data_IF_977798184505
#
_entry.id   IF_977798184505
#
_cell.length_a   1.000
_cell.length_b   1.000
_cell.length_c   1.000
_cell.angle_alpha   90.00
_cell.angle_beta   90.00
_cell.angle_gamma   90.00
#
_symmetry.space_group_name_H-M   'P 1'
#
loop_
_entity.id
_entity.type
_entity.pdbx_description
1 polymer ?
#
# COMPACT_ATOMS: atom_id res chain seq x y z
N UNK A 1 4.09 2.39 11.60
CA UNK A 1 4.04 1.08 10.55
C UNK A 1 4.63 0.04 10.53
N UNK A 2 3.79 -1.07 10.55
CA UNK A 2 4.41 -2.50 10.86
C UNK A 2 4.22 -3.14 9.95
N UNK A 3 5.14 -4.33 9.93
CA UNK A 3 5.38 -5.00 8.54
C UNK A 3 4.33 -6.06 8.93
N UNK A 4 3.38 -7.22 8.20
CA UNK A 4 2.62 -7.73 8.76
C UNK A 4 2.73 -9.28 8.36
N UNK A 5 4.12 -9.17 7.65
CA UNK A 5 4.49 -10.83 7.35
C UNK A 5 3.44 -11.85 7.51
N UNK A 6 2.67 -11.83 6.32
CA UNK A 6 1.16 -12.34 6.37
C UNK A 6 0.27 -12.79 6.72
N UNK A 7 0.58 -11.81 8.03
CA UNK A 7 -0.10 -11.75 9.30
C UNK A 7 -1.03 -11.26 9.96
N UNK A 8 -2.16 -10.34 9.25
CA UNK A 8 -2.65 -9.03 9.50
C UNK A 8 -3.15 -8.98 10.66
N UNK A 9 -3.36 -9.72 11.37
CA UNK A 9 -4.38 -10.08 12.68
C UNK A 9 -3.07 -9.75 13.49
N UNK A 10 -1.78 -10.60 13.85
CA UNK A 10 -0.95 -10.04 14.58
C UNK A 10 -0.35 -8.51 14.38
N UNK A 11 -0.19 -8.46 13.07
CA UNK A 11 0.18 -6.81 12.96
C UNK A 11 -0.89 -5.87 13.65
N UNK A 12 -1.84 -6.02 13.49
CA UNK A 12 -3.00 -5.07 14.23
C UNK A 12 -3.51 -5.41 15.55
N UNK A 13 -3.06 -6.78 16.58
CA UNK A 13 -2.66 -6.83 17.55
C UNK A 13 -1.65 -6.31 18.47
N UNK A 14 -0.57 -6.38 17.68
CA UNK A 14 0.79 -5.50 17.87
C UNK A 14 0.46 -3.83 17.63
N UNK A 15 -0.11 -3.46 16.95
CA UNK A 15 -0.40 -1.95 16.25
C UNK A 15 -1.97 -1.62 18.02
N UNK A 16 -2.40 -1.94 18.62
CA UNK A 16 -3.08 -2.21 19.33
C UNK A 16 -2.59 -2.08 20.81
N UNK A 17 -1.29 -3.09 20.56
CA UNK A 17 -0.73 -2.94 22.13
C UNK A 17 0.05 -1.61 22.33
N UNK A 18 0.61 -1.38 21.16
CA UNK A 18 1.64 -0.46 20.80
C UNK A 18 0.48 1.17 21.48
N UNK A 19 -0.52 0.91 20.96
CA UNK A 19 -1.26 1.92 21.51
C UNK A 19 -1.72 2.04 22.90
N UNK A 20 -2.20 1.07 23.11
CA UNK A 20 -2.32 0.82 24.60
C UNK A 20 -1.19 1.18 25.70
N UNK A 21 -0.17 0.53 25.35
CA UNK A 21 1.04 1.30 26.10
C UNK A 21 1.31 2.87 25.99
N UNK A 22 1.05 3.30 24.79
CA UNK A 22 1.46 5.12 24.61
C UNK A 22 0.43 5.86 24.96
N UNK A 23 -1.15 5.29 25.56
CA UNK A 23 -1.93 6.50 25.70
C UNK A 23 -2.76 5.84 26.96
N UNK A 24 -2.47 4.12 26.94
CA UNK A 24 -3.61 3.68 28.24
C UNK A 24 -5.32 3.96 28.57
N UNK A 25 -6.01 4.68 29.34
CA UNK A 25 -7.11 4.89 29.50
C UNK A 25 -7.57 6.49 28.62
N UNK A 26 -6.32 7.00 28.70
CA UNK A 26 -6.48 8.01 27.24
C UNK A 26 -6.77 8.01 25.96
N UNK A 27 -7.18 6.93 25.48
CA UNK A 27 -7.17 6.15 24.41
C UNK A 27 -9.13 6.11 24.35
N UNK A 28 -9.77 7.28 23.95
CA UNK A 28 -10.67 7.19 23.27
C UNK A 28 -11.02 7.06 22.57
N UNK A 29 -11.40 6.04 21.43
CA UNK A 29 -11.62 5.81 20.16
C UNK A 29 -13.05 5.75 19.89
N UNK A 30 -13.25 7.26 19.46
CA UNK A 30 -14.61 7.65 18.33
C UNK A 30 -14.95 7.19 16.78
N UNK A 31 -14.26 6.46 16.38
CA UNK A 31 -14.71 6.06 15.31
C UNK A 31 -13.42 5.17 14.51
N UNK A 32 -13.55 4.27 13.85
CA UNK A 32 -12.74 2.80 13.22
C UNK A 32 -12.86 3.17 11.95
N UNK A 33 -11.75 3.45 10.71
CA UNK A 33 -11.61 2.52 9.22
C UNK A 33 -10.51 2.02 8.98
N UNK A 34 -10.89 1.15 8.26
CA UNK A 34 -10.41 0.35 7.58
C UNK A 34 -10.07 0.17 6.04
N UNK A 35 -8.87 0.09 5.91
CA UNK A 35 -8.48 0.05 4.45
C UNK A 35 -7.66 -1.14 3.98
N UNK A 36 -6.88 -1.13 2.45
CA UNK A 36 -6.43 -2.11 1.96
C UNK A 36 -6.83 -3.52 1.99
N UNK A 37 -6.14 -4.50 0.96
CA UNK A 37 -6.35 -5.80 0.81
C UNK A 37 -6.82 -6.73 1.68
N UNK A 38 -6.53 -6.52 3.46
CA UNK A 38 -7.07 -7.06 4.50
C UNK A 38 -8.26 -6.54 5.22
N UNK A 39 -9.18 -5.30 4.30
CA UNK A 39 -10.00 -4.55 5.21
C UNK A 39 -11.25 -5.18 5.61
N UNK A 40 -11.62 -6.14 4.97
CA UNK A 40 -12.33 -7.08 5.70
C UNK A 40 -12.63 -7.79 6.60
N UNK A 41 -11.26 -8.61 6.92
CA UNK A 41 -10.67 -9.36 7.75
C UNK A 41 -10.45 -8.62 9.23
N UNK A 42 -10.12 -7.43 8.61
CA UNK A 42 -9.86 -6.36 10.07
C UNK A 42 -11.04 -5.49 10.19
N UNK A 43 -11.97 -4.57 9.74
CA UNK A 43 -12.98 -4.37 9.76
C UNK A 43 -13.87 -5.05 10.94
N UNK A 44 -14.23 -6.50 10.68
CA UNK A 44 -15.07 -7.54 11.25
C UNK A 44 -14.36 -7.42 12.59
N UNK A 45 -12.74 -8.01 12.50
CA UNK A 45 -12.41 -7.81 13.72
C UNK A 45 -12.30 -6.69 14.97
N UNK A 46 -12.04 -5.62 14.43
CA UNK A 46 -11.95 -4.38 14.94
C UNK A 46 -13.58 -3.81 15.41
N UNK A 47 -14.76 -3.81 14.43
CA UNK A 47 -15.41 -3.54 14.39
C UNK A 47 -15.56 -2.01 13.99
N UNK A 48 -15.03 -2.23 12.48
CA UNK A 48 -14.78 -0.88 12.32
C UNK A 48 -16.16 -0.40 11.55
N UNK A 49 -16.52 1.23 11.73
CA UNK A 49 -17.25 1.83 11.51
C UNK A 49 -17.35 2.15 10.05
N UNK A 50 -16.15 2.16 9.16
CA UNK A 50 -16.44 2.48 7.83
C UNK A 50 -15.03 1.30 7.19
N UNK A 51 -15.51 0.47 5.98
CA UNK A 51 -14.50 -0.26 5.00
C UNK A 51 -14.26 0.06 3.91
N UNK A 52 -13.18 0.78 3.82
CA UNK A 52 -12.54 2.22 2.41
C UNK A 52 -12.18 1.22 1.09
N UNK A 53 -11.98 1.54 -0.16
CA UNK A 53 -11.59 0.99 -0.62
C UNK A 53 -10.08 1.94 -0.96
N UNK A 54 -9.09 1.78 -1.06
CA UNK A 54 -7.75 2.10 -0.75
C UNK A 54 -7.76 3.12 -1.27
N UNK A 55 -7.77 3.11 -3.08
CA UNK A 55 -8.26 4.61 -3.77
C UNK A 55 -8.77 5.37 -3.30
N UNK A 56 -10.07 5.55 -2.66
CA UNK A 56 -10.70 6.38 -1.93
C UNK A 56 -9.77 6.67 -0.94
N UNK A 57 -9.79 6.25 -0.17
CA UNK A 57 -8.59 6.46 1.22
C UNK A 57 -7.16 7.30 0.78
N UNK A 58 -6.52 6.67 0.18
CA UNK A 58 -5.62 7.62 -0.71
C UNK A 58 -5.82 8.97 -1.31
N UNK A 59 -7.10 8.67 -2.14
CA UNK A 59 -7.58 10.38 -2.40
C UNK A 59 -8.06 11.34 -1.57
N UNK A 60 -8.80 10.75 -0.65
CA UNK A 60 -9.31 11.58 0.37
C UNK A 60 -8.09 12.28 1.26
N UNK A 61 -7.08 11.44 1.54
CA UNK A 61 -5.77 11.86 2.48
C UNK A 61 -4.88 12.81 1.31
N UNK A 62 -4.70 12.62 0.24
CA UNK A 62 -4.12 13.67 -0.90
C UNK A 62 -5.03 14.64 -0.85
N UNK A 63 -6.39 14.68 -1.29
CA UNK A 63 -6.94 16.28 -1.31
C UNK A 63 -6.96 16.79 -0.22
N UNK A 64 -7.28 16.25 1.12
CA UNK A 64 -6.54 17.03 2.51
C UNK A 64 -5.17 17.49 2.69
N UNK A 65 -4.78 17.29 2.39
CA UNK A 65 -2.90 17.32 2.69
C UNK A 65 -3.06 18.69 1.58
N UNK A 66 -3.24 18.41 0.52
CA UNK A 66 -2.90 19.27 -1.13
C UNK A 66 -4.01 19.04 -1.47
N UNK A 67 -4.90 20.17 -1.25
CA UNK A 67 -6.28 21.05 -1.63
C UNK A 67 -6.42 20.75 -3.91
N UNK A 68 -5.10 21.27 -4.06
CA UNK A 68 -4.92 21.49 -5.63
C UNK A 68 -4.24 20.43 -6.61
N UNK A 69 -4.17 18.66 -5.39
CA UNK A 69 -3.48 17.60 -6.55
C UNK A 69 -4.45 17.14 -6.92
N UNK A 70 -4.16 16.72 -8.51
CA UNK A 70 -4.90 15.81 -9.30
C UNK A 70 -4.38 14.98 -9.93
N UNK A 71 -2.95 14.59 -9.56
CA UNK A 71 -2.11 13.36 -9.56
C UNK A 71 -1.92 12.77 -8.52
N UNK A 72 -1.54 11.33 -8.17
CA UNK A 72 -1.07 10.77 -7.15
C UNK A 72 -0.54 9.68 -7.81
N UNK A 73 1.10 8.96 -7.70
CA UNK A 73 2.16 7.79 -8.17
C UNK A 73 1.84 7.77 -6.25
N UNK A 74 1.43 6.20 -6.44
CA UNK A 74 1.66 4.86 -5.03
C UNK A 74 2.24 3.82 -5.26
N UNK A 75 3.01 4.27 -4.63
CA UNK A 75 3.99 2.55 -4.83
C UNK A 75 4.20 2.11 -3.31
N UNK A 76 3.67 1.00 -3.09
CA UNK A 76 3.45 0.24 -2.01
C UNK A 76 4.92 -1.01 -2.09
N UNK A 77 4.69 -1.67 -1.08
CA UNK A 77 5.84 -2.99 -1.36
C UNK A 77 5.22 -4.21 -2.06
N UNK A 78 4.06 -4.04 -2.35
CA UNK A 78 3.33 -5.28 -3.26
C UNK A 78 2.98 -5.13 -4.60
N UNK A 79 2.45 -3.98 -4.27
CA UNK A 79 1.39 -3.00 -5.28
C UNK A 79 2.05 -1.25 -5.55
N UNK A 80 1.45 -0.87 -6.69
CA UNK A 80 1.64 0.28 -7.38
C UNK A 80 0.16 0.76 -7.74
N UNK A 81 -0.23 1.70 -7.53
CA UNK A 81 -1.34 2.71 -7.96
C UNK A 81 -1.05 4.01 -8.64
N UNK A 82 -1.93 4.47 -10.06
CA UNK A 82 -2.05 5.80 -10.35
C UNK A 82 -3.64 5.70 -9.98
N UNK A 83 -3.50 7.54 -9.70
CA UNK A 83 -4.81 8.28 -9.52
C UNK A 83 -5.14 9.21 -9.91
N UNK A 84 -6.08 9.76 -10.48
CA UNK A 84 -5.86 11.03 -11.42
C UNK A 84 -7.33 11.71 -10.52
N UNK A 85 -7.46 12.53 -10.05
CA UNK A 85 -8.23 13.70 -9.20
C UNK A 85 -8.53 14.97 -9.91
N UNK A 86 -9.96 15.28 -9.78
CA UNK A 86 -10.86 16.35 -10.41
C UNK A 86 -11.32 17.00 -9.40
N UNK A 87 -11.04 17.97 -8.70
CA UNK A 87 -11.66 18.79 -7.63
C UNK A 87 -11.97 17.81 -6.19
N UNK A 88 -10.66 17.26 -6.31
CA UNK A 88 -10.66 16.02 -5.16
C UNK A 88 -11.49 14.94 -5.13
N UNK A 89 -12.15 15.26 -5.88
CA UNK A 89 -12.75 13.49 -6.22
C UNK A 89 -11.60 12.74 -7.33
N UNK A 90 -11.80 11.41 -7.66
CA UNK A 90 -11.39 10.11 -8.60
C UNK A 90 -12.18 10.70 -9.59
N UNK A 91 -11.35 10.70 -11.12
CA UNK A 91 -11.40 10.60 -12.18
C UNK A 91 -11.54 9.36 -12.62
N UNK A 92 -10.19 9.03 -12.49
CA UNK A 92 -9.46 7.70 -12.95
C UNK A 92 -8.22 6.91 -12.23
N UNK A 93 -8.20 6.08 -12.33
CA UNK A 93 -7.17 5.70 -11.47
C UNK A 93 -6.92 4.17 -12.25
N UNK A 94 -5.54 3.39 -11.79
CA UNK A 94 -5.14 1.98 -12.41
C UNK A 94 -3.90 1.17 -11.04
N UNK A 95 -3.88 0.23 -11.29
CA UNK A 95 -3.10 -0.25 -10.25
C UNK A 95 -2.11 -1.49 -11.35
N UNK A 96 -1.16 -1.47 -11.26
CA UNK A 96 -0.38 -2.54 -11.42
C UNK A 96 -1.06 -4.14 -11.51
N UNK A 97 -0.76 -4.62 -13.08
CA UNK A 97 -1.12 -5.91 -12.98
C UNK A 97 -0.49 -6.85 -12.31
N UNK A 98 -0.58 -8.11 -12.74
CA UNK A 98 0.43 -9.25 -11.87
C UNK A 98 2.56 -8.86 -11.76
N UNK A 99 2.90 -7.97 -11.91
CA UNK A 99 3.69 -7.43 -12.92
C UNK A 99 4.83 -6.71 -11.12
N UNK A 100 5.82 -6.92 -10.59
CA UNK A 100 6.92 -6.75 -9.35
C UNK A 100 7.36 -5.61 -9.98
N UNK A 101 7.88 -4.96 -11.29
CA UNK A 101 9.10 -4.62 -11.52
C UNK A 101 8.45 -3.15 -11.03
N UNK A 102 7.71 -2.68 -10.90
CA UNK A 102 7.25 -1.13 -10.33
C UNK A 102 6.74 -1.13 -8.49
N UNK A 103 7.08 -2.56 -7.99
CA UNK A 103 6.98 -2.51 -6.56
C UNK A 103 8.50 -2.46 -5.93
N UNK A 104 8.06 -1.90 -4.57
CA UNK A 104 8.98 -1.66 -3.58
C UNK A 104 9.61 -2.76 -2.88
N UNK A 105 9.18 -4.07 -3.10
CA UNK A 105 9.65 -5.12 -3.03
C UNK A 105 10.42 -5.54 -3.90
N UNK A 106 10.41 -5.56 -5.11
CA UNK A 106 11.12 -5.74 -6.44
C UNK A 106 12.65 -5.04 -6.04
N UNK A 107 12.36 -3.48 -5.27
CA UNK A 107 13.77 -2.75 -5.50
C UNK A 107 14.31 -3.48 -3.54
N UNK A 108 14.07 -3.65 -2.88
CA UNK A 108 14.46 -4.27 -1.61
C UNK A 108 14.81 -5.59 -2.03
N UNK A 109 14.50 -6.56 -2.89
CA UNK A 109 15.26 -7.72 -3.37
C UNK A 109 16.28 -7.22 -4.21
N UNK A 110 16.86 -6.52 -4.97
CA UNK A 110 17.82 -6.13 -5.79
C UNK A 110 18.81 -5.17 -5.21
N UNK A 111 18.69 -4.91 -3.87
CA UNK A 111 19.32 -3.48 -2.92
C UNK A 111 19.87 -4.61 -2.42
N UNK A 112 19.47 -6.09 -1.61
CA UNK A 112 19.74 -7.38 -1.05
C UNK A 112 20.95 -8.08 -1.94
N UNK A 113 20.72 -8.25 -3.42
CA UNK A 113 21.59 -8.64 -4.33
C UNK A 113 22.93 -8.16 -4.70
N UNK A 114 22.78 -6.77 -4.24
CA UNK A 114 23.43 -6.18 -4.04
C UNK A 114 24.99 -5.58 -3.18
N UNK A 115 24.11 -6.28 -1.91
CA UNK A 115 24.95 -6.24 -0.63
C UNK A 115 24.37 -5.01 -0.05
N UNK A 116 23.71 -4.08 -0.62
CA UNK A 116 23.55 -2.54 -0.10
C UNK A 116 22.06 -2.77 0.95
N UNK A 117 22.18 -1.60 1.94
CA UNK A 117 20.47 -1.51 2.58
C UNK A 117 20.00 -0.77 1.73
N UNK A 118 18.70 -0.87 1.31
CA UNK A 118 17.48 -0.06 0.38
C UNK A 118 17.42 1.04 1.36
N UNK A 119 17.15 1.34 2.75
CA UNK A 119 16.79 2.62 3.40
C UNK A 119 17.72 3.24 3.91
N UNK A 120 19.70 2.81 3.71
CA UNK A 120 20.53 3.74 4.47
C UNK A 120 21.43 3.83 2.92
N UNK A 121 21.50 2.93 1.97
CA UNK A 121 22.67 2.67 1.20
C UNK A 121 22.19 3.46 -0.42
N UNK A 122 20.49 2.87 -0.50
CA UNK A 122 20.20 2.50 -2.36
C UNK A 122 20.19 4.28 -2.49
N UNK A 123 19.40 4.97 -2.15
CA UNK A 123 19.43 6.16 -2.50
C UNK A 123 20.64 7.48 -2.69
N UNK A 124 21.51 6.85 -1.66
CA UNK A 124 22.92 7.79 -1.63
C UNK A 124 23.78 7.61 -3.22
N UNK A 125 23.61 6.00 -3.00
CA UNK A 125 24.44 5.52 -3.98
C UNK A 125 23.93 6.06 -5.29
N UNK A 126 22.58 5.64 -5.32
CA UNK A 126 21.58 5.91 -7.16
C UNK A 126 22.17 7.78 -7.36
N UNK A 127 22.02 7.99 -6.55
CA UNK A 127 22.27 9.97 -6.76
C UNK A 127 23.97 10.04 -6.93
N UNK A 128 24.63 9.14 -6.79
CA UNK A 128 26.04 9.63 -7.02
C UNK A 128 26.41 8.72 -7.92
N UNK A 129 25.26 8.01 -8.73
CA UNK A 129 25.93 7.50 -10.04
C UNK A 129 26.27 8.46 -11.08
N UNK A 130 27.81 8.48 -11.94
CA UNK A 130 28.24 8.87 -12.74
C UNK A 130 27.55 8.62 -14.12
N UNK A 131 27.45 7.54 -14.15
CA UNK A 131 26.88 6.70 -15.86
C UNK A 131 25.82 5.90 -15.20
N UNK A 132 24.35 5.91 -14.89
CA UNK A 132 23.34 4.88 -14.55
C UNK A 132 23.01 3.80 -15.91
N UNK A 133 23.13 2.28 -15.57
CA UNK A 133 23.27 1.67 -16.41
C UNK A 133 21.92 1.20 -17.38
N UNK A 134 21.48 1.00 -18.08
CA UNK A 134 20.01 0.74 -18.62
C UNK A 134 20.16 -0.32 -18.51
N UNK A 135 18.94 -0.60 -17.07
CA UNK A 135 18.77 -2.25 -16.51
C UNK A 135 17.36 -2.47 -17.29
N UNK A 136 16.85 -1.90 -18.53
CA UNK A 136 15.77 -1.91 -18.87
C UNK A 136 14.49 -1.85 -18.59
N UNK A 137 13.40 -1.47 -19.08
CA UNK A 137 11.45 -1.88 -18.38
C UNK A 137 11.07 -2.76 -18.59
N UNK A 138 11.83 -3.49 -18.42
CA UNK A 138 10.67 -5.08 -18.52
C UNK A 138 10.26 -6.01 -17.65
N UNK A 139 10.06 -7.65 -17.47
CA UNK A 139 9.38 -7.66 -16.47
C UNK A 139 11.44 -8.29 -15.31
N UNK A 140 10.61 -8.30 -14.14
CA UNK A 140 12.08 -8.27 -13.13
C UNK A 140 12.87 -9.28 -13.43
N UNK A 141 12.61 -10.09 -13.96
CA UNK A 141 13.43 -11.36 -14.43
C UNK A 141 14.58 -11.00 -15.23
N UNK A 142 13.99 -10.32 -16.45
CA UNK A 142 15.09 -9.92 -17.36
C UNK A 142 15.75 -8.71 -16.77
N UNK A 143 15.26 -7.74 -15.33
CA UNK A 143 16.11 -6.84 -15.39
C UNK A 143 17.24 -7.56 -14.04
N UNK A 144 16.90 -8.38 -13.41
CA UNK A 144 17.64 -9.32 -12.47
C UNK A 144 18.98 -9.59 -13.34
N UNK A 145 18.70 -9.96 -14.88
CA UNK A 145 19.36 -10.74 -15.47
C UNK A 145 20.61 -9.35 -15.75
N UNK A 146 20.04 -8.26 -15.95
CA UNK A 146 20.84 -6.85 -16.72
C UNK A 146 22.12 -6.67 -15.62
N UNK A 147 21.47 -6.62 -14.10
CA UNK A 147 22.40 -6.42 -12.81
C UNK A 147 23.38 -7.56 -12.62
N UNK A 148 23.37 -8.74 -12.83
CA UNK A 148 24.21 -9.53 -13.12
C UNK A 148 24.86 -9.36 -13.63
N UNK A 149 24.85 -9.02 -15.39
CA UNK A 149 25.17 -8.90 -16.46
C UNK A 149 26.35 -7.69 -15.68
N UNK A 150 25.94 -6.86 -15.79
CA UNK A 150 26.67 -5.49 -15.41
C UNK A 150 27.75 -5.70 -13.89
N UNK A 151 27.05 -6.51 -12.36
CA UNK A 151 28.38 -7.55 -11.53
C UNK A 151 29.39 -7.78 -12.25
N UNK A 152 29.19 -8.63 -13.16
CA UNK A 152 30.21 -9.67 -13.77
C UNK A 152 31.16 -8.61 -14.68
N UNK A 153 30.80 -7.46 -15.08
CA UNK A 153 31.72 -6.41 -16.08
C UNK A 153 32.24 -5.66 -15.04
N UNK A 154 32.07 -5.87 -13.26
CA UNK A 154 32.73 -4.73 -12.46
C UNK A 154 32.30 -3.24 -12.53
N UNK A 155 30.92 -3.39 -13.17
CA UNK A 155 30.04 -1.88 -13.56
C UNK A 155 29.87 -1.04 -11.56
N UNK A 156 30.42 -0.10 -11.64
CA UNK A 156 30.10 0.48 -10.25
C UNK A 156 28.26 0.31 -9.26
N UNK A 157 28.49 0.09 -8.06
CA UNK A 157 27.03 -0.64 -7.39
C UNK A 157 25.87 0.99 -7.99
N UNK A 158 27.13 2.13 -7.99
CA UNK A 158 26.28 3.24 -8.05
C UNK A 158 25.47 3.81 -8.83
N UNK A 159 26.26 2.91 -10.54
CA UNK A 159 25.51 3.13 -11.54
C UNK A 159 24.65 1.76 -11.83
N UNK A 160 24.62 0.96 -11.01
CA UNK A 160 23.77 -0.17 -10.82
C UNK A 160 22.57 0.29 -10.33
N UNK A 161 22.65 0.84 -9.47
CA UNK A 161 21.38 1.44 -8.79
C UNK A 161 20.61 2.52 -9.07
N UNK A 162 21.46 3.62 -9.89
CA UNK A 162 21.35 4.60 -10.83
C UNK A 162 20.18 3.69 -11.61
N UNK A 163 20.81 3.03 -12.29
CA UNK A 163 19.95 2.40 -13.26
C UNK A 163 18.64 1.57 -12.59
N UNK A 164 18.53 0.78 -11.80
CA UNK A 164 17.40 0.37 -11.23
C UNK A 164 16.50 1.61 -10.87
N UNK A 165 16.78 2.49 -10.09
CA UNK A 165 15.90 3.71 -9.71
C UNK A 165 15.44 4.27 -10.95
N UNK A 166 15.52 4.17 -12.32
CA UNK A 166 15.19 4.62 -13.69
C UNK A 166 14.22 3.45 -13.97
N UNK A 167 14.69 2.73 -13.55
CA UNK A 167 14.05 1.14 -14.35
C UNK A 167 12.79 1.06 -13.52
N UNK A 168 12.68 1.33 -12.13
CA UNK A 168 11.30 1.19 -11.51
C UNK A 168 10.38 2.19 -11.47
N UNK A 169 10.86 3.61 -12.22
CA UNK A 169 9.90 4.83 -12.23
C UNK A 169 10.03 4.57 -14.01
N UNK A 170 10.60 4.16 -14.68
CA UNK A 170 9.79 3.96 -16.15
C UNK A 170 8.96 2.63 -16.49
N UNK A 171 8.81 1.53 -15.74
CA UNK A 171 8.31 0.70 -15.45
C UNK A 171 7.23 0.99 -15.36
N UNK A 172 7.02 1.92 -13.92
CA UNK A 172 5.47 2.72 -13.57
C UNK A 172 5.09 3.45 -14.13
N UNK A 173 5.67 4.28 -15.30
CA UNK A 173 5.22 5.62 -15.81
C UNK A 173 4.45 4.27 -17.38
N UNK A 174 5.61 2.98 -17.65
CA UNK A 174 4.90 3.25 -19.04
C UNK A 174 3.60 1.73 -18.85
N UNK A 175 3.84 1.22 -17.78
CA UNK A 175 3.40 -0.05 -17.23
C UNK A 175 1.61 0.24 -16.45
N UNK A 176 1.77 1.15 -15.74
CA UNK A 176 0.49 1.50 -14.06
C UNK A 176 0.14 2.85 -15.03
N UNK A 177 0.82 4.21 -15.33
CA UNK A 177 0.24 5.11 -15.93
C UNK A 177 -0.37 4.99 -17.37
N UNK A 178 0.55 4.60 -18.11
CA UNK A 178 0.51 3.97 -19.58
C UNK A 178 0.04 5.91 -19.96
N UNK A 179 -0.88 5.51 -21.22
CA UNK A 179 -1.43 6.94 -21.41
C UNK A 179 -1.97 7.61 -21.01
N UNK A 180 -2.54 7.66 -19.33
CA UNK A 180 -3.35 8.56 -18.90
C UNK A 180 -2.30 9.94 -18.74
N UNK A 181 -2.96 10.90 -18.70
CA UNK A 181 -2.58 12.19 -18.31
C UNK A 181 -1.64 12.23 -16.71
N UNK A 182 -0.72 13.30 -16.83
CA UNK A 182 -0.20 12.90 -15.46
C UNK A 182 -0.09 14.77 -15.32
N UNK A 183 -0.85 15.27 -14.49
CA UNK A 183 -0.88 16.65 -14.00
C UNK A 183 0.12 17.62 -13.71
N UNK A 184 0.05 18.84 -13.15
CA UNK A 184 1.00 19.37 -12.70
C UNK A 184 1.28 19.48 -11.22
N UNK A 185 0.45 18.75 -10.70
CA UNK A 185 0.71 18.98 -8.69
C UNK A 185 0.69 17.15 -8.24
N UNK A 186 1.39 16.33 -8.51
CA UNK A 186 1.97 15.39 -8.37
C UNK A 186 1.74 15.10 -6.78
N UNK A 187 1.35 13.72 -6.14
CA UNK A 187 2.17 13.63 -5.44
C UNK A 187 2.36 12.09 -5.19
N UNK A 188 3.70 11.86 -4.33
CA UNK A 188 4.32 10.36 -4.44
C UNK A 188 4.24 9.87 -3.39
N UNK A 189 3.65 8.84 -3.07
CA UNK A 189 3.04 8.03 -1.67
C UNK A 189 3.70 6.86 -1.62
N UNK A 190 3.06 5.95 -0.61
CA UNK A 190 3.75 4.81 -0.45
C UNK A 190 5.14 5.22 0.03
N UNK A 191 5.51 3.54 0.89
CA UNK A 191 6.82 3.00 1.16
C UNK A 191 8.20 3.57 0.10
N UNK A 192 8.19 3.74 -1.37
CA UNK A 192 9.07 3.81 -2.05
C UNK A 192 9.45 5.39 -1.98
N UNK A 193 8.17 5.85 -1.71
CA UNK A 193 8.47 7.59 -2.02
C UNK A 193 9.71 8.49 -0.77
N UNK A 194 10.21 7.68 -0.10
CA UNK A 194 11.14 7.47 0.90
C UNK A 194 12.67 7.66 -0.03
N UNK A 195 12.24 7.08 -0.89
CA UNK A 195 13.82 6.87 -1.93
C UNK A 195 13.86 7.93 -2.66
N UNK A 196 14.54 8.59 -2.66
CA UNK A 196 14.74 9.98 -3.16
C UNK A 196 15.25 9.80 -4.05
N UNK A 197 16.42 8.46 -4.72
CA UNK A 197 16.61 8.62 -6.50
C UNK A 197 15.64 8.05 -6.90
N UNK A 198 14.93 7.06 -6.65
CA UNK A 198 13.38 6.37 -7.41
C UNK A 198 12.73 8.34 -7.80
N UNK A 199 12.46 9.35 -6.77
CA UNK A 199 12.02 10.66 -6.65
C UNK A 199 12.48 11.67 -7.69
N UNK A 200 13.66 11.24 -7.78
CA UNK A 200 14.34 12.01 -8.92
C UNK A 200 14.31 10.95 -10.02
N UNK A 201 14.46 10.74 -10.44
CA UNK A 201 14.17 9.59 -11.70
C UNK A 201 12.76 9.95 -12.25
N UNK A 202 11.62 9.64 -11.32
CA UNK A 202 10.39 10.40 -11.93
C UNK A 202 10.13 11.83 -11.97
N UNK A 203 10.55 12.41 -11.69
CA UNK A 203 10.78 13.87 -11.76
C UNK A 203 11.75 13.90 -13.03
N UNK A 204 12.72 13.44 -13.55
CA UNK A 204 13.83 13.89 -14.63
C UNK A 204 12.59 12.86 -15.81
N UNK A 205 11.94 12.16 -15.60
CA UNK A 205 11.47 11.27 -16.24
C UNK A 205 9.83 11.94 -16.86
N UNK A 206 9.04 12.75 -15.99
CA UNK A 206 8.51 13.30 -16.12
C UNK A 206 8.38 14.65 -16.90
N UNK A 207 9.78 15.12 -16.03
CA UNK A 207 9.67 16.65 -16.72
C UNK A 207 8.94 17.87 -15.63
N UNK A 208 8.75 17.04 -14.24
CA UNK A 208 7.50 17.67 -13.63
C UNK A 208 8.23 17.73 -11.98
N UNK A 209 7.69 18.36 -11.40
CA UNK A 209 7.96 18.63 -9.54
C UNK A 209 7.08 17.63 -9.16
N UNK A 210 7.86 16.96 -8.12
CA UNK A 210 6.71 15.82 -7.49
C UNK A 210 6.89 16.05 -5.97
N UNK A 211 5.89 15.85 -5.24
CA UNK A 211 6.03 16.60 -3.99
C UNK A 211 5.57 14.84 -3.10
N UNK A 212 6.47 14.56 -1.97
CA UNK A 212 6.32 13.58 -1.29
C UNK A 212 5.26 14.12 0.16
N UNK A 213 4.03 13.85 0.07
CA UNK A 213 3.85 14.30 1.35
C UNK A 213 4.34 13.64 3.20
N UNK A 214 3.98 14.58 4.18
CA UNK A 214 4.10 13.73 5.16
C UNK A 214 3.81 12.86 5.27
N UNK A 215 4.01 11.15 6.03
CA UNK A 215 3.44 10.10 6.20
C UNK A 215 2.79 9.59 5.42
N UNK A 216 3.47 9.79 4.13
CA UNK A 216 3.69 9.08 2.46
C UNK A 216 3.43 7.51 2.99
N UNK A 217 3.89 7.16 3.53
CA UNK A 217 3.49 5.39 4.05
C UNK A 217 2.57 5.04 4.55
N UNK A 218 1.67 5.71 5.42
CA UNK A 218 0.03 5.27 5.93
C UNK A 218 -0.86 6.68 5.20
N UNK A 219 -0.67 7.11 4.25
CA UNK A 219 -1.80 8.18 3.40
C UNK A 219 -3.01 7.21 3.70
N UNK A 220 -2.93 5.90 2.89
CA UNK A 220 -4.27 5.08 3.54
C UNK A 220 -5.23 4.97 4.28
N UNK A 221 -4.51 4.91 5.59
CA UNK A 221 -4.90 4.83 7.26
C UNK A 221 -5.33 6.43 7.69
N UNK A 222 -4.78 7.36 7.00
CA UNK A 222 -5.31 9.24 7.26
C UNK A 222 -6.22 9.31 6.29
N UNK A 223 -6.80 8.45 5.31
CA UNK A 223 -7.84 8.86 4.40
C UNK A 223 -9.10 8.20 4.92
N UNK A 224 -8.76 6.83 5.55
CA UNK A 224 -10.12 6.17 6.50
C UNK A 224 -10.23 7.20 7.83
N UNK A 225 -9.11 7.21 8.44
CA UNK A 225 -9.27 8.41 9.20
C UNK A 225 -10.57 9.85 9.11
N UNK A 226 -10.02 10.34 8.09
CA UNK A 226 -11.03 11.38 7.62
C UNK A 226 -12.51 11.00 7.31
N UNK A 227 -12.27 9.65 6.72
CA UNK A 227 -13.57 9.50 6.08
C UNK A 227 -14.36 8.98 7.29
N UNK A 228 -13.95 8.37 8.53
CA UNK A 228 -14.68 7.48 9.86
C UNK A 228 -15.00 8.87 10.69
N UNK A 229 -14.01 9.81 10.45
CA UNK A 229 -14.43 11.05 11.50
C UNK A 229 -15.79 12.03 10.81
N UNK A 230 -15.63 12.26 9.16
CA UNK A 230 -17.14 12.12 8.33
C UNK A 230 -18.23 11.72 8.51
N UNK A 231 -18.11 10.20 9.16
CA UNK A 231 -19.36 9.76 8.87
C UNK A 231 -19.56 9.50 10.15
N UNK A 232 -18.97 9.62 11.31
CA UNK A 232 -19.03 10.10 12.49
C UNK A 232 -19.94 11.21 13.09
N UNK A 233 -19.59 12.25 12.46
CA UNK A 233 -19.63 13.75 12.16
C UNK A 233 -21.18 14.08 11.82
N UNK A 234 -21.77 13.43 10.36
CA UNK A 234 -22.68 13.30 9.91
C UNK A 234 -23.88 12.32 10.03
N UNK A 235 -23.93 11.45 11.13
CA UNK A 235 -24.27 10.37 11.36
C UNK A 235 -25.25 10.41 13.17
N UNK A 236 -26.59 11.06 12.79
CA UNK A 236 -27.45 11.55 14.14
C UNK A 236 -26.99 10.42 15.07
N UNK A 237 -26.55 10.32 16.21
CA UNK A 237 -26.33 9.76 17.50
C UNK A 237 -25.79 8.22 17.20
N UNK A 238 -24.97 8.73 15.96
CA UNK A 238 -23.59 7.63 16.22
C UNK A 238 -22.79 7.32 17.29
N UNK A 239 -22.84 5.90 17.30
CA UNK A 239 -22.12 4.82 18.26
C UNK A 239 -20.85 3.87 17.55
N UNK A 240 -19.50 4.03 17.94
CA UNK A 240 -18.94 3.25 17.46
C UNK A 240 -19.46 1.88 17.56
N UNK A 241 -18.89 1.32 15.97
CA UNK A 241 -18.92 -0.11 15.99
C UNK A 241 -17.76 -0.82 16.95
N UNK A 242 -16.17 -0.41 17.93
CA UNK A 242 -15.43 -1.13 17.78
C UNK A 242 -15.61 -1.28 18.84
N UNK A 243 -14.77 -3.06 18.57
CA UNK A 243 -15.15 -4.14 19.45
C UNK A 243 -14.10 -4.27 20.81
N UNK A 244 -13.58 -2.73 21.29
CA UNK A 244 -12.55 -2.47 21.83
C UNK A 244 -11.28 -2.86 21.82
N UNK A 245 -9.97 -2.98 22.70
CA UNK A 245 -8.90 -3.71 22.86
C UNK A 245 -8.75 -4.92 23.47
N UNK A 246 -9.92 -5.48 23.79
CA UNK A 246 -9.98 -6.92 24.74
C UNK A 246 -10.20 -7.95 23.24
N UNK A 247 -9.93 -7.87 21.82
CA UNK A 247 -9.97 -8.29 20.70
C UNK A 247 -8.15 -9.00 20.94
N UNK A 248 -7.55 -8.57 20.99
CA UNK A 248 -6.24 -8.92 21.60
C UNK A 248 -6.08 -9.73 22.09
N UNK A 249 -6.87 -10.67 23.28
CA UNK A 249 -6.67 -11.68 23.86
C UNK A 249 -7.45 -12.49 23.44
N UNK A 250 -8.03 -12.31 22.51
CA UNK A 250 -9.31 -13.49 21.87
C UNK A 250 -7.80 -14.34 21.30
N UNK A 251 -7.91 -15.91 21.54
CA UNK A 251 -7.56 -16.77 20.67
C UNK A 251 -8.32 -16.89 19.25
N UNK A 252 -7.58 -17.32 18.23
CA UNK A 252 -8.07 -17.21 16.95
C UNK A 252 -7.36 -18.25 16.18
N UNK A 253 -8.66 -18.91 15.23
CA UNK A 253 -8.12 -20.48 14.30
C UNK A 253 -8.39 -20.53 13.30
N UNK A 254 -7.42 -19.95 12.32
CA UNK A 254 -7.57 -20.21 10.96
C UNK A 254 -7.52 -21.11 10.12
N UNK A 255 -8.60 -21.72 9.48
CA UNK A 255 -8.53 -23.22 8.60
C UNK A 255 -8.82 -22.61 7.50
N UNK A 256 -7.97 -23.44 6.26
CA UNK A 256 -8.23 -23.32 4.75
C UNK A 256 -8.85 -24.26 4.17
N UNK A 257 -9.98 -23.83 3.31
CA UNK A 257 -10.76 -25.09 2.72
C UNK A 257 -11.10 -24.54 0.88
N UNK A 258 -10.67 -25.28 0.33
CA UNK A 258 -11.21 -25.32 -1.09
C UNK A 258 -12.59 -25.05 -1.94
N UNK A 259 -12.94 -24.33 -2.75
CA UNK A 259 -14.56 -23.84 -2.70
C UNK A 259 -14.55 -24.58 -4.10
N UNK A 260 -15.95 -25.71 -4.06
CA UNK A 260 -15.91 -26.81 -4.86
C UNK A 260 -17.39 -26.52 -5.30
N UNK A 261 -17.96 -25.18 -5.44
CA UNK A 261 -19.23 -24.64 -5.67
C UNK A 261 -18.98 -23.94 -7.51
N UNK A 262 -18.06 -23.77 -7.91
CA UNK A 262 -18.01 -23.45 -9.45
C UNK A 262 -16.83 -23.71 -9.66
N UNK A 263 -16.45 -23.62 -11.37
CA UNK A 263 -14.99 -23.74 -12.14
C UNK A 263 -13.36 -22.58 -11.43
N UNK A 264 -13.83 -21.54 -10.26
CA UNK A 264 -12.86 -20.79 -9.88
C UNK A 264 -12.21 -21.40 -8.72
N UNK A 265 -12.64 -22.93 -8.34
CA UNK A 265 -12.23 -23.25 -7.34
C UNK A 265 -11.08 -22.76 -5.94
N UNK A 266 -11.59 -21.59 -5.52
CA UNK A 266 -11.05 -20.80 -4.58
C UNK A 266 -11.24 -21.30 -3.61
N UNK A 267 -9.32 -21.05 -2.91
CA UNK A 267 -9.24 -21.53 -1.77
C UNK A 267 -9.52 -19.80 -0.70
N UNK A 268 -10.54 -20.68 0.13
CA UNK A 268 -10.83 -19.84 0.92
C UNK A 268 -10.65 -19.90 2.77
N UNK A 269 -10.24 -19.08 2.92
CA UNK A 269 -9.97 -18.95 4.63
C UNK A 269 -10.98 -18.57 5.33
N UNK A 270 -10.93 -19.22 6.49
CA UNK A 270 -11.99 -19.54 7.96
C UNK A 270 -11.39 -19.14 8.70
N UNK A 271 -11.57 -18.04 9.56
CA UNK A 271 -11.32 -17.35 10.45
C UNK A 271 -12.20 -17.83 11.71
N UNK A 272 -12.18 -18.01 12.89
CA UNK A 272 -13.16 -18.35 13.81
C UNK A 272 -12.42 -17.67 15.02
N UNK A 273 -12.89 -16.62 15.65
CA UNK A 273 -12.71 -15.99 16.90
C UNK A 273 -13.55 -16.00 17.41
N UNK A 274 -12.88 -15.99 19.30
CA UNK A 274 -13.89 -16.14 20.01
C UNK A 274 -14.65 -15.59 19.99
N UNK A 275 -15.98 -16.12 20.44
CA UNK A 275 -17.29 -14.84 20.44
C UNK A 275 -17.40 -14.14 18.79
N UNK A 276 -16.90 -14.48 17.92
CA UNK A 276 -17.47 -14.01 16.75
C UNK A 276 -17.77 -14.93 16.11
N UNK A 277 -18.41 -14.73 14.88
CA UNK A 277 -19.04 -15.45 13.79
C UNK A 277 -17.92 -15.85 13.21
N UNK A 278 -17.95 -17.19 12.55
CA UNK A 278 -16.89 -17.38 11.41
C UNK A 278 -16.80 -16.45 9.89
N UNK A 279 -15.29 -15.98 9.84
CA UNK A 279 -15.14 -14.87 8.97
C UNK A 279 -14.81 -15.72 7.59
N UNK A 280 -14.69 -15.28 6.37
CA UNK A 280 -14.15 -16.38 5.17
C UNK A 280 -13.99 -15.17 4.19
N UNK A 281 -12.30 -15.52 3.45
CA UNK A 281 -11.91 -14.63 2.48
C UNK A 281 -11.10 -15.82 1.57
N UNK A 282 -10.69 -14.87 0.80
CA UNK A 282 -10.27 -15.86 -0.68
C UNK A 282 -11.39 -16.01 -1.45
N UNK A 283 -12.42 -15.90 -1.36
CA UNK A 283 -13.55 -15.79 -2.70
C UNK A 283 -13.08 -14.76 -3.55
N UNK A 284 -13.45 -15.44 -4.89
CA UNK A 284 -13.91 -14.47 -6.21
C UNK A 284 -15.10 -14.19 -6.46
N UNK A 285 -16.35 -14.37 -5.35
CA UNK A 285 -17.78 -14.11 -5.87
C UNK A 285 -18.14 -13.92 -4.07
N UNK A 286 -19.10 -13.07 -3.80
CA UNK A 286 -19.86 -12.69 -2.53
C UNK A 286 -20.40 -13.78 -1.39
N UNK A 287 -20.67 -15.29 -2.17
CA UNK A 287 -21.26 -16.17 -1.39
C UNK A 287 -20.57 -16.66 0.07
N UNK A 288 -19.55 -15.96 0.34
CA UNK A 288 -18.54 -16.17 1.84
C UNK A 288 -18.61 -14.81 2.35
N UNK A 289 -18.87 -13.46 1.82
CA UNK A 289 -19.09 -12.40 2.33
C UNK A 289 -20.30 -12.35 3.07
N UNK A 290 -19.93 -12.14 4.64
CA UNK A 290 -20.84 -12.10 5.49
C UNK A 290 -21.36 -10.33 5.74
N UNK A 291 -22.50 -10.46 4.51
CA UNK A 291 -23.27 -9.12 4.28
C UNK A 291 -23.96 -8.71 5.70
N UNK A 292 -23.29 -7.36 6.07
CA UNK A 292 -23.96 -6.82 7.53
C UNK A 292 -25.30 -6.14 6.89
N UNK A 293 -26.55 -7.38 8.00
CA UNK A 293 -27.51 -6.56 7.96
C UNK A 293 -27.28 -5.19 8.27
N UNK A 294 -27.86 -4.01 7.43
CA UNK A 294 -28.42 -2.92 7.40
C UNK A 294 -29.34 -2.76 8.33
N UNK A 295 -29.24 -2.92 9.79
CA UNK A 295 -30.44 -2.86 10.92
C UNK A 295 -30.38 -1.01 10.71
#
# INVERSE_FOLDING_TARGET
>A
YLMTASRPIEAVRTGFRDILERYGELADVQAVGVTGSGRHLIGDLAGADVVVNEITAHATASAFICPEVDTIFEIGGQDSKYVRLENGLVKDFTMNKACAAGTGSFLEEQAEKLGISIKRDFARLALAAEHPVDCGEQCTVFIDSEVVRHQQRGTPVSDIAGGLAYSIATNYLHRVVEKRPVGDHILFQGGVAFNTAVLAAFERLTGKAITVPPHNEVMGAIGCCLIARRNMLETPGFATGFTGFGVLEKGYRQESFQCNLCANQCDISKILVEGHRPLFYGGRCERYEVRRSSG
#
